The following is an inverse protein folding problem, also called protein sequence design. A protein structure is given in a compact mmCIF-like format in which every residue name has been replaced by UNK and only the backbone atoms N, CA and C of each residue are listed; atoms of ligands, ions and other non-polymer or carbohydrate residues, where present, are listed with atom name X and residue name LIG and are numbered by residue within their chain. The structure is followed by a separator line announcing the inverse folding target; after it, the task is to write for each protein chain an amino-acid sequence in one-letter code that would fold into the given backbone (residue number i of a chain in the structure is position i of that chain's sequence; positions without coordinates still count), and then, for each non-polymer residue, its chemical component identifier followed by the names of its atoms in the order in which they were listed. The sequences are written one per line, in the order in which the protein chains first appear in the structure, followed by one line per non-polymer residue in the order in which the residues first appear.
data_IF_731660926837
#
_entry.id   IF_731660926837
#
_cell.length_a   1.000
_cell.length_b   1.000
_cell.length_c   1.000
_cell.angle_alpha   90.00
_cell.angle_beta   90.00
_cell.angle_gamma   90.00
#
_symmetry.space_group_name_H-M   'P 1'
#
loop_
_entity.id
_entity.type
_entity.pdbx_description
1 polymer ?
#
# COMPACT_ATOMS: atom_id res chain seq x y z
N UNK A 1 -10.66 13.34 106.54
CA UNK A 1 -10.23 14.97 106.47
C UNK A 1 -9.73 15.25 104.57
N UNK A 2 -10.49 15.69 103.85
CA UNK A 2 -10.77 15.76 102.62
C UNK A 2 -9.71 16.97 101.97
N UNK A 3 -9.08 16.12 101.10
CA UNK A 3 -8.39 16.85 99.51
C UNK A 3 -8.63 16.11 98.18
N UNK A 4 -9.61 16.32 97.29
CA UNK A 4 -10.15 16.08 95.88
C UNK A 4 -8.42 16.74 95.46
N UNK A 5 -8.06 16.26 94.45
CA UNK A 5 -7.27 17.15 93.23
C UNK A 5 -7.37 16.79 92.21
N UNK A 6 -8.78 17.03 91.14
CA UNK A 6 -8.37 16.43 90.23
C UNK A 6 -7.66 17.34 89.23
N UNK A 7 -6.73 16.94 88.27
CA UNK A 7 -6.16 18.15 86.97
C UNK A 7 -5.40 17.83 85.96
N UNK A 8 -5.99 17.55 84.82
CA UNK A 8 -5.54 17.69 83.66
C UNK A 8 -4.46 16.89 82.63
N UNK A 9 -5.35 15.65 81.87
CA UNK A 9 -4.70 16.19 80.37
C UNK A 9 -3.78 16.02 79.55
N UNK A 10 -3.51 15.19 78.88
CA UNK A 10 -2.39 15.25 77.74
C UNK A 10 -2.52 13.58 77.25
N UNK A 11 -3.65 13.53 76.08
CA UNK A 11 -3.07 12.55 75.33
C UNK A 11 -2.36 13.24 74.02
N UNK A 12 -1.48 12.28 73.84
CA UNK A 12 -0.16 12.64 72.83
C UNK A 12 -0.66 12.03 71.26
N UNK A 13 -1.66 12.32 70.32
CA UNK A 13 -1.91 11.33 69.45
C UNK A 13 -1.02 11.68 68.39
N UNK A 14 0.12 10.93 68.79
CA UNK A 14 1.04 10.84 67.47
C UNK A 14 0.39 10.17 66.25
N UNK A 15 0.69 11.42 65.29
CA UNK A 15 -0.10 11.35 64.13
C UNK A 15 1.30 10.60 63.13
N UNK A 16 1.09 9.34 62.72
CA UNK A 16 1.49 9.12 62.08
C UNK A 16 1.84 9.34 60.71
N UNK A 17 2.65 9.97 60.11
CA UNK A 17 2.69 10.83 58.76
C UNK A 17 2.94 9.62 57.98
N UNK A 18 1.78 9.37 57.27
CA UNK A 18 1.94 7.93 55.92
C UNK A 18 2.98 9.34 54.95
N UNK A 19 4.41 8.63 54.91
CA UNK A 19 5.14 9.15 53.91
C UNK A 19 4.64 8.17 52.82
N UNK A 20 3.96 9.03 52.09
CA UNK A 20 3.97 8.52 50.11
C UNK A 20 5.11 8.45 49.95
N UNK A 21 5.66 7.13 49.77
CA UNK A 21 6.76 7.06 48.79
C UNK A 21 6.29 6.97 47.10
N UNK A 22 6.19 7.73 46.32
CA UNK A 22 6.13 7.57 44.97
C UNK A 22 7.42 7.35 44.20
N UNK A 23 7.05 6.41 43.62
CA UNK A 23 7.87 5.75 42.58
C UNK A 23 7.52 6.16 41.56
N UNK A 24 8.46 6.77 40.87
CA UNK A 24 8.28 7.12 39.07
C UNK A 24 8.25 5.88 38.27
N UNK A 25 7.74 5.53 37.81
CA UNK A 25 7.66 4.24 36.84
C UNK A 25 7.58 5.26 35.55
N UNK A 26 8.87 4.96 34.34
CA UNK A 26 8.69 5.83 33.21
C UNK A 26 8.98 4.46 32.15
N UNK A 27 7.36 4.47 31.53
CA UNK A 27 7.51 3.41 30.46
C UNK A 27 7.78 4.13 29.17
N UNK A 28 8.88 3.71 28.53
CA UNK A 28 9.28 4.08 27.16
C UNK A 28 9.13 3.06 26.15
N UNK A 29 9.01 3.63 25.14
CA UNK A 29 8.17 2.48 23.76
C UNK A 29 8.32 3.30 22.69
N UNK A 30 8.96 2.98 21.39
CA UNK A 30 8.21 3.56 20.24
C UNK A 30 7.35 2.08 19.26
N UNK A 31 6.56 2.60 18.77
CA UNK A 31 5.67 1.67 17.57
C UNK A 31 6.74 2.04 16.07
N UNK A 32 6.97 0.91 15.79
CA UNK A 32 7.41 0.55 14.41
C UNK A 32 6.55 0.07 13.44
N UNK A 33 6.18 1.14 12.61
CA UNK A 33 5.09 0.61 11.39
C UNK A 33 5.81 -0.97 10.61
N UNK A 34 5.26 -2.04 10.45
CA UNK A 34 5.94 -2.45 9.28
C UNK A 34 6.68 -1.98 8.29
N UNK A 35 7.64 -2.28 7.72
CA UNK A 35 8.02 -2.15 6.85
C UNK A 35 7.99 -3.33 5.59
N UNK A 36 7.86 -2.83 4.30
CA UNK A 36 8.16 -3.55 3.54
C UNK A 36 8.91 -3.28 2.32
N UNK A 37 10.02 -4.08 1.84
CA UNK A 37 10.70 -4.11 0.29
C UNK A 37 9.59 -4.52 -1.02
N UNK A 38 9.48 -4.29 -2.16
CA UNK A 38 9.16 -4.59 -3.45
C UNK A 38 10.61 -4.60 -4.05
N UNK A 39 10.20 -5.63 -5.05
CA UNK A 39 11.28 -6.20 -6.03
C UNK A 39 10.76 -6.59 -7.16
N UNK A 40 11.07 -6.21 -8.24
CA UNK A 40 11.03 -6.95 -9.87
C UNK A 40 12.47 -7.47 -9.74
N UNK A 41 12.16 -8.89 -10.75
CA UNK A 41 13.77 -9.27 -10.94
C UNK A 41 14.14 -8.17 -12.09
N UNK A 42 13.15 -8.38 -12.92
CA UNK A 42 13.66 -7.15 -14.11
C UNK A 42 12.56 -6.26 -14.08
N UNK A 43 13.14 -5.08 -13.73
CA UNK A 43 12.34 -3.48 -13.98
C UNK A 43 12.55 -3.15 -15.36
N UNK A 44 12.70 -3.32 -16.23
CA UNK A 44 13.43 -3.39 -18.04
C UNK A 44 12.31 -3.79 -18.55
N UNK A 45 11.28 -3.63 -19.37
CA UNK A 45 10.54 -4.54 -20.08
C UNK A 45 10.35 -4.28 -21.81
N UNK A 46 11.93 -4.61 -22.19
CA UNK A 46 12.17 -4.36 -23.31
C UNK A 46 11.45 -5.13 -24.68
N UNK A 47 10.18 -4.63 -25.62
CA UNK A 47 10.29 -5.05 -26.51
C UNK A 47 11.14 -4.84 -27.67
N UNK A 48 11.89 -4.59 -27.91
CA UNK A 48 13.02 -3.77 -29.19
C UNK A 48 12.81 -3.32 -29.97
N UNK A 49 13.53 -3.28 -30.94
CA UNK A 49 13.15 -2.13 -32.16
C UNK A 49 11.75 -2.61 -32.93
N UNK A 50 10.49 -2.39 -32.95
CA UNK A 50 9.40 -2.35 -33.58
C UNK A 50 9.40 -1.61 -34.97
N UNK A 51 9.33 -2.15 -36.10
CA UNK A 51 9.47 -2.29 -37.57
C UNK A 51 7.92 -1.53 -37.56
N UNK A 52 8.16 -0.26 -37.81
CA UNK A 52 6.40 0.72 -37.93
C UNK A 52 5.72 0.19 -39.08
N UNK A 53 6.13 -0.66 -40.09
CA UNK A 53 5.66 -1.47 -41.09
C UNK A 53 4.44 -3.17 -40.54
N UNK A 54 4.60 -2.96 -39.54
CA UNK A 54 4.08 -4.13 -38.54
C UNK A 54 3.15 -3.81 -37.91
N UNK A 55 3.15 -2.22 -37.43
CA UNK A 55 1.98 -1.28 -37.36
C UNK A 55 0.83 -1.69 -38.04
N UNK A 56 -0.20 -1.46 -37.12
CA UNK A 56 -1.55 -1.60 -38.15
C UNK A 56 -1.81 0.41 -38.03
N UNK A 57 -2.04 0.56 -39.44
CA UNK A 57 -2.45 1.98 -39.71
C UNK A 57 -3.73 2.73 -38.56
N UNK A 58 -4.39 1.53 -39.21
CA UNK A 58 -5.66 2.08 -38.46
C UNK A 58 -6.36 1.48 -36.84
N UNK A 59 -5.46 0.52 -36.33
CA UNK A 59 -5.79 -0.56 -35.14
C UNK A 59 -4.99 -0.10 -34.05
N UNK A 60 -5.18 -0.10 -32.86
CA UNK A 60 -4.11 -0.90 -32.18
C UNK A 60 -3.39 -1.85 -32.28
N UNK A 61 -2.10 -1.65 -32.62
CA UNK A 61 -0.94 -3.25 -32.94
C UNK A 61 -1.03 -3.85 -31.32
N UNK A 62 -1.16 -4.87 -30.76
CA UNK A 62 -1.75 -5.68 -29.41
C UNK A 62 0.07 -6.52 -29.57
N UNK A 63 0.95 -6.10 -28.68
CA UNK A 63 2.10 -7.12 -28.88
C UNK A 63 1.68 -8.21 -27.60
N UNK A 64 3.26 -9.17 -27.89
CA UNK A 64 2.88 -10.40 -26.74
C UNK A 64 3.26 -9.66 -25.56
N UNK A 65 1.95 -10.23 -24.75
CA UNK A 65 2.59 -9.70 -22.81
C UNK A 65 3.72 -10.56 -22.53
N UNK A 66 4.28 -10.03 -21.49
CA UNK A 66 5.56 -10.20 -21.14
C UNK A 66 5.50 -10.11 -19.89
N UNK A 67 6.67 -10.96 -19.08
CA UNK A 67 6.58 -11.33 -17.61
C UNK A 67 7.67 -10.82 -17.23
N UNK A 68 7.65 -10.39 -15.72
CA UNK A 68 8.90 -10.15 -14.87
C UNK A 68 8.23 -11.10 -13.23
N UNK A 69 8.71 -11.96 -12.82
CA UNK A 69 8.50 -11.82 -11.29
C UNK A 69 8.49 -10.97 -10.09
N UNK A 70 7.71 -10.88 -9.32
CA UNK A 70 7.78 -9.74 -8.70
C UNK A 70 8.06 -10.20 -6.78
N UNK A 71 8.13 -9.75 -5.82
CA UNK A 71 8.41 -10.00 -4.63
C UNK A 71 7.94 -8.89 -3.59
N UNK A 72 7.11 -9.07 -2.65
CA UNK A 72 7.06 -8.39 -1.35
C UNK A 72 7.55 -8.74 -0.24
N UNK A 73 8.45 -8.51 0.01
CA UNK A 73 8.88 -8.76 1.70
C UNK A 73 8.37 -7.95 2.99
N UNK A 74 7.75 -7.97 3.69
CA UNK A 74 7.38 -7.17 4.90
C UNK A 74 7.98 -7.89 6.38
N UNK A 75 8.69 -7.03 7.14
CA UNK A 75 9.19 -7.51 8.45
C UNK A 75 8.25 -7.95 9.50
N UNK A 76 7.10 -8.01 8.98
CA UNK A 76 5.84 -8.31 10.11
C UNK A 76 4.61 -9.00 9.09
N UNK A 77 4.05 -9.45 9.71
CA UNK A 77 2.14 -9.66 8.87
C UNK A 77 1.33 -8.09 8.79
N UNK A 78 1.33 -7.54 7.54
CA UNK A 78 0.72 -6.50 7.47
C UNK A 78 -0.46 -6.52 6.37
N UNK A 79 -1.32 -5.74 6.27
CA UNK A 79 -2.46 -5.75 4.92
C UNK A 79 -1.41 -4.59 4.46
N UNK A 80 -1.23 -4.80 2.99
CA UNK A 80 -0.73 -3.61 2.17
C UNK A 80 -0.97 -3.67 1.09
N UNK A 81 -1.17 -2.21 -0.03
CA UNK A 81 -1.57 -2.61 -0.90
C UNK A 81 -0.33 -1.78 -2.07
N UNK A 82 -0.29 -1.88 -3.22
CA UNK A 82 0.56 -1.41 -4.30
C UNK A 82 0.23 -0.74 -5.65
N UNK A 83 0.30 0.52 -5.42
CA UNK A 83 -0.38 1.60 -6.34
C UNK A 83 0.71 1.79 -7.53
N UNK A 84 0.47 1.71 -8.93
CA UNK A 84 1.66 2.16 -9.56
C UNK A 84 1.10 3.44 -10.36
N UNK A 85 2.03 4.55 -10.26
CA UNK A 85 1.81 6.09 -10.73
C UNK A 85 2.66 5.76 -12.07
N UNK A 86 1.27 6.24 -13.13
CA UNK A 86 2.01 6.61 -14.57
C UNK A 86 2.63 8.36 -14.12
N UNK A 87 4.55 7.76 -15.01
CA UNK A 87 4.95 8.94 -15.35
C UNK A 87 4.53 9.73 -16.68
N UNK A 88 3.91 8.98 -17.59
CA UNK A 88 3.46 9.27 -18.85
C UNK A 88 2.02 9.98 -19.11
N UNK A 89 1.57 10.28 -17.86
CA UNK A 89 -0.06 10.22 -17.81
C UNK A 89 -0.69 10.93 -19.03
N UNK A 90 0.07 11.82 -19.13
CA UNK A 90 -0.16 12.89 -20.63
C UNK A 90 -0.55 11.86 -21.68
N UNK A 91 0.15 11.17 -22.19
CA UNK A 91 0.20 10.18 -23.66
C UNK A 91 -0.64 9.18 -23.30
N UNK A 92 -1.46 9.16 -22.17
CA UNK A 92 -2.37 8.09 -22.34
C UNK A 92 -3.59 8.19 -23.53
N UNK A 93 -3.96 7.02 -24.01
CA UNK A 93 -4.91 6.72 -24.85
C UNK A 93 -5.93 6.60 -24.23
N UNK A 94 -7.24 7.41 -24.54
CA UNK A 94 -8.53 7.70 -23.99
C UNK A 94 -9.09 6.08 -24.73
N UNK A 95 -10.28 5.15 -23.86
CA UNK A 95 -11.05 4.32 -24.23
C UNK A 95 -10.38 3.17 -24.47
N UNK A 96 -8.98 3.25 -24.75
CA UNK A 96 -7.69 2.07 -24.86
C UNK A 96 -8.24 0.50 -24.19
N UNK A 97 -8.50 0.80 -22.67
CA UNK A 97 -8.73 -0.69 -22.53
C UNK A 97 -10.29 -1.11 -22.94
N UNK A 98 -11.49 0.24 -23.23
CA UNK A 98 -13.01 -0.52 -23.53
C UNK A 98 -12.97 -0.76 -24.87
N UNK A 99 -12.04 -0.78 -25.36
CA UNK A 99 -11.55 -1.37 -26.98
C UNK A 99 -11.07 -2.46 -26.45
N UNK A 100 -10.75 -3.11 -26.17
CA UNK A 100 -9.42 -3.92 -25.76
C UNK A 100 -9.90 -5.63 -25.46
N UNK A 101 -10.87 -5.17 -24.40
CA UNK A 101 -11.38 -6.23 -23.47
C UNK A 101 -13.46 -5.97 -23.99
N UNK A 102 -13.81 -6.93 -23.65
CA UNK A 102 -14.96 -7.12 -24.05
C UNK A 102 -15.87 -7.37 -23.11
N UNK A 103 -15.47 -6.47 -21.78
CA UNK A 103 -16.67 -6.37 -20.22
C UNK A 103 -16.20 -4.88 -20.16
N UNK A 104 -16.64 -4.58 -19.06
CA UNK A 104 -17.16 -2.85 -18.83
C UNK A 104 -15.86 -2.80 -17.92
N UNK A 105 -14.27 -2.38 -18.74
CA UNK A 105 -13.19 -1.46 -18.34
C UNK A 105 -12.83 -0.13 -18.09
N UNK A 106 -12.57 0.76 -16.96
CA UNK A 106 -11.84 2.07 -17.20
C UNK A 106 -10.67 2.07 -17.68
N UNK A 107 -9.84 3.31 -17.99
CA UNK A 107 -8.62 3.63 -18.57
C UNK A 107 -7.82 3.55 -16.96
N UNK A 108 -8.29 3.37 -16.15
CA UNK A 108 -7.74 3.30 -14.59
C UNK A 108 -6.40 2.48 -14.71
N UNK A 109 -5.97 1.32 -15.50
CA UNK A 109 -4.60 0.54 -15.59
C UNK A 109 -4.27 0.86 -16.75
N UNK A 110 -4.67 1.57 -17.53
CA UNK A 110 -4.23 2.14 -19.08
C UNK A 110 -2.84 3.01 -18.49
N UNK A 111 -1.71 2.64 -18.77
CA UNK A 111 -0.50 3.57 -19.04
C UNK A 111 0.14 3.90 -20.12
N UNK A 112 0.73 5.37 -19.95
CA UNK A 112 1.03 6.05 -21.16
C UNK A 112 2.28 5.22 -22.26
N UNK A 113 3.08 4.87 -23.19
CA UNK A 113 4.21 5.03 -23.66
C UNK A 113 5.03 6.15 -24.12
N UNK A 114 4.15 7.54 -24.23
CA UNK A 114 4.72 8.49 -24.30
C UNK A 114 4.50 9.42 -25.87
N UNK A 115 4.75 10.07 -26.43
CA UNK A 115 4.45 11.09 -27.46
C UNK A 115 6.35 10.68 -28.58
N UNK A 116 5.21 11.07 -29.72
CA UNK A 116 6.32 11.07 -31.02
C UNK A 116 6.59 12.52 -31.01
N UNK A 117 8.36 12.86 -31.98
CA UNK A 117 8.52 14.17 -31.73
C UNK A 117 7.62 15.01 -32.39
N UNK A 118 6.54 14.82 -32.56
CA UNK A 118 5.64 15.12 -33.29
C UNK A 118 3.92 15.41 -32.83
N UNK A 119 4.28 15.10 -31.36
CA UNK A 119 3.43 15.46 -30.45
C UNK A 119 2.46 14.11 -30.77
N UNK A 120 2.29 13.18 -31.04
CA UNK A 120 1.20 12.13 -31.17
C UNK A 120 1.89 11.06 -30.16
N UNK A 121 0.02 10.36 -29.33
CA UNK A 121 0.65 9.21 -28.79
C UNK A 121 0.92 7.92 -29.39
N UNK A 122 2.20 7.55 -28.80
CA UNK A 122 2.64 6.27 -29.54
C UNK A 122 1.74 4.82 -28.77
N UNK A 123 1.16 5.06 -27.77
CA UNK A 123 0.24 4.10 -27.07
C UNK A 123 0.31 3.67 -25.84
N UNK A 124 -0.61 2.53 -25.32
CA UNK A 124 -0.56 2.49 -23.51
C UNK A 124 0.06 1.00 -23.74
N UNK A 125 0.12 0.86 -22.24
CA UNK A 125 0.10 -0.67 -21.55
C UNK A 125 -0.34 -0.87 -20.48
N UNK A 126 -0.36 -2.29 -20.33
CA UNK A 126 -1.91 -2.59 -19.15
C UNK A 126 -0.75 -3.07 -17.77
N UNK A 127 -0.63 -2.95 -16.67
CA UNK A 127 0.24 -3.89 -15.61
C UNK A 127 -1.00 -4.63 -14.76
N UNK A 128 -0.49 -6.19 -14.67
CA UNK A 128 -1.45 -7.11 -13.35
C UNK A 128 -0.40 -7.73 -12.91
N UNK A 129 -0.84 -8.17 -11.85
CA UNK A 129 -0.26 -8.66 -10.74
C UNK A 129 -0.53 -10.44 -10.82
N UNK A 130 -0.03 -11.13 -11.89
CA UNK A 130 -0.36 -12.50 -12.19
C UNK A 130 0.41 -13.90 -10.89
N UNK A 131 -0.40 -14.88 -11.10
CA UNK A 131 -0.23 -16.21 -9.84
C UNK A 131 0.79 -15.24 -8.49
N UNK A 132 -0.63 -14.79 -7.78
CA UNK A 132 0.31 -14.18 -6.57
C UNK A 132 -0.17 -15.27 -5.51
N UNK A 133 0.86 -15.46 -4.54
CA UNK A 133 1.09 -16.02 -3.49
C UNK A 133 1.37 -14.97 -2.22
N UNK A 134 0.48 -15.00 -1.09
CA UNK A 134 0.54 -14.42 0.53
C UNK A 134 0.57 -16.10 1.13
N UNK A 135 1.96 -15.37 2.34
CA UNK A 135 2.26 -16.54 2.77
C UNK A 135 1.97 -17.86 2.80
N UNK A 136 2.33 -18.72 2.20
CA UNK A 136 2.92 -19.72 0.79
C UNK A 136 1.53 -20.17 0.15
N UNK A 137 0.70 -19.21 -0.07
CA UNK A 137 -0.92 -19.37 -0.07
C UNK A 137 -1.42 -18.92 -1.49
N UNK A 138 -2.20 -19.33 -2.60
CA UNK A 138 -2.24 -18.70 -3.66
C UNK A 138 -3.49 -17.68 -3.29
N UNK A 139 -3.57 -16.38 -4.00
CA UNK A 139 -4.12 -15.16 -3.63
C UNK A 139 -4.23 -14.72 -4.65
N UNK A 140 -6.00 -13.99 -4.74
CA UNK A 140 -6.41 -13.04 -5.65
C UNK A 140 -6.17 -11.33 -5.38
N UNK A 141 -5.07 -10.90 -6.06
CA UNK A 141 -4.96 -9.35 -5.90
C UNK A 141 -6.57 -8.81 -5.72
N UNK A 142 -6.54 -7.97 -4.73
CA UNK A 142 -7.84 -6.97 -4.70
C UNK A 142 -6.95 -5.62 -5.67
N UNK A 143 -8.71 -4.76 -6.55
CA UNK A 143 -8.23 -3.34 -6.70
C UNK A 143 -8.80 -2.67 -5.60
N UNK A 144 -8.44 -2.13 -5.28
CA UNK A 144 -9.33 -0.42 -4.61
C UNK A 144 -9.73 0.64 -5.28
N UNK A 145 -10.58 1.22 -5.25
CA UNK A 145 -10.93 2.15 -6.04
C UNK A 145 -10.35 3.58 -5.61
N UNK A 146 -9.73 3.71 -4.68
CA UNK A 146 -9.04 4.94 -4.00
C UNK A 146 -10.09 5.68 -2.95
N UNK A 147 -10.97 5.33 -3.01
CA UNK A 147 -12.18 5.61 -1.42
C UNK A 147 -12.57 4.36 -0.73
N UNK A 148 -11.63 3.59 -0.54
CA UNK A 148 -10.99 2.99 0.40
C UNK A 148 -12.10 1.47 0.19
N UNK A 149 -12.70 1.30 -0.51
CA UNK A 149 -13.65 -0.41 -1.45
C UNK A 149 -12.24 -0.65 -2.01
N UNK A 150 -12.63 -2.19 -1.28
CA UNK A 150 -11.66 -3.25 -2.09
C UNK A 150 -12.33 -4.65 -2.79
N UNK A 151 -12.40 -4.74 -4.01
CA UNK A 151 -12.77 -5.32 -4.75
C UNK A 151 -11.98 -6.67 -5.53
N UNK A 152 -13.01 -8.01 -5.35
CA UNK A 152 -11.96 -8.96 -6.30
C UNK A 152 -11.24 -8.25 -7.17
N UNK A 153 -10.22 -8.36 -7.61
CA UNK A 153 -9.82 -9.01 -9.06
C UNK A 153 -10.71 -9.86 -9.89
N UNK A 154 -10.77 -9.85 -10.46
CA UNK A 154 -12.10 -10.62 -11.28
C UNK A 154 -11.35 -11.89 -12.35
N UNK A 155 -9.62 -11.97 -12.02
CA UNK A 155 -8.85 -12.32 -12.76
C UNK A 155 -8.78 -11.89 -14.27
N UNK A 156 -9.48 -11.07 -14.66
CA UNK A 156 -9.35 -10.97 -15.76
C UNK A 156 -9.37 -8.89 -15.48
N UNK A 157 -8.30 -8.70 -15.77
CA UNK A 157 -7.72 -7.98 -16.54
C UNK A 157 -7.60 -9.04 -18.15
#
# INVERSE_FOLDING_TARGET
MKKIVAVMTGIFLVVAGFNAQAIDVRVKGFIVPASCSFTLVNAVIDYGTIDPQLLSATNYTTLEAKSTPYNIKCSSGTQLAVTAVDNRAASKIPDMMRRQFDHPVTDRFNFGLGLTAANQKIGGYIMQLLNSTADGRPVLPLYGDGQGRWVGGEGAL
#
